data_IF_246544715984
#
_entry.id   IF_246544715984
#
_cell.length_a   1.000
_cell.length_b   1.000
_cell.length_c   1.000
_cell.angle_alpha   90.00
_cell.angle_beta   90.00
_cell.angle_gamma   90.00
#
_symmetry.space_group_name_H-M   'P 1'
#
loop_
_entity.id
_entity.type
_entity.pdbx_description
1 polymer ?
#
# COMPACT_ATOMS: atom_id res chain seq x y z
N UNK A 1 -7.00 -28.85 -0.11
CA UNK A 1 -6.58 -28.41 -0.82
C UNK A 1 -7.42 -27.73 -2.28
N UNK A 2 -7.99 -26.63 -1.67
CA UNK A 2 -9.32 -26.28 -2.18
C UNK A 2 -9.19 -25.62 -4.12
N UNK A 3 -10.46 -25.98 -5.13
CA UNK A 3 -9.75 -26.34 -6.31
C UNK A 3 -9.94 -24.69 -6.70
N UNK A 4 -8.80 -24.66 -7.70
CA UNK A 4 -8.63 -23.20 -8.69
C UNK A 4 -10.31 -23.00 -8.89
N UNK A 5 -11.09 -23.45 -9.66
CA UNK A 5 -12.18 -23.31 -9.83
C UNK A 5 -12.99 -22.37 -8.78
N UNK A 6 -12.99 -22.45 -7.40
CA UNK A 6 -13.39 -21.29 -6.59
C UNK A 6 -12.84 -20.02 -6.48
N UNK A 7 -12.34 -19.43 -7.60
CA UNK A 7 -12.00 -18.15 -7.79
C UNK A 7 -13.18 -17.21 -8.00
N UNK A 8 -14.48 -17.79 -8.29
CA UNK A 8 -15.57 -16.98 -8.88
C UNK A 8 -16.33 -16.77 -7.90
N UNK A 9 -16.15 -16.61 -6.19
CA UNK A 9 -17.05 -16.36 -5.59
C UNK A 9 -16.59 -14.86 -4.84
N UNK A 10 -17.56 -14.02 -4.88
CA UNK A 10 -17.37 -12.74 -4.23
C UNK A 10 -18.09 -11.97 -3.43
N UNK A 11 -17.61 -10.98 -2.47
CA UNK A 11 -18.15 -10.68 -1.86
C UNK A 11 -18.09 -9.16 -2.10
N UNK A 12 -19.55 -8.10 -2.22
CA UNK A 12 -19.19 -6.83 -2.07
C UNK A 12 -18.22 -6.10 -0.84
N UNK A 13 -17.78 -5.22 -1.62
CA UNK A 13 -16.92 -3.91 -1.08
C UNK A 13 -17.14 -2.60 -1.63
N UNK A 14 -16.75 -1.78 -0.94
CA UNK A 14 -17.05 -0.38 -1.53
C UNK A 14 -15.70 0.73 -1.57
N UNK A 15 -15.21 1.34 -2.74
CA UNK A 15 -14.42 1.95 -3.21
C UNK A 15 -14.65 3.69 -3.12
N UNK A 16 -14.02 4.56 -3.47
CA UNK A 16 -14.05 5.66 -3.89
C UNK A 16 -13.84 5.73 -4.98
N UNK A 17 -14.94 7.18 -5.66
CA UNK A 17 -14.16 7.43 -7.16
C UNK A 17 -13.46 8.75 -6.66
N UNK A 18 -13.35 9.57 -7.74
CA UNK A 18 -12.78 10.78 -7.81
C UNK A 18 -13.33 11.69 -7.31
N UNK A 19 -14.85 11.56 -7.48
CA UNK A 19 -15.98 12.49 -7.02
C UNK A 19 -16.33 12.29 -5.08
N UNK A 20 -15.42 11.36 -4.94
CA UNK A 20 -15.98 11.01 -2.97
C UNK A 20 -17.10 10.54 -3.11
N UNK A 21 -17.94 9.79 -4.32
CA UNK A 21 -18.73 8.91 -4.14
C UNK A 21 -18.53 7.19 -3.88
N UNK A 22 -19.54 6.76 -3.12
CA UNK A 22 -19.01 5.06 -3.50
C UNK A 22 -19.59 4.35 -4.55
N UNK A 23 -17.95 3.55 -5.00
CA UNK A 23 -18.52 2.44 -6.21
C UNK A 23 -17.95 1.11 -5.21
N UNK A 24 -18.97 0.22 -5.80
CA UNK A 24 -19.19 -1.43 -5.49
C UNK A 24 -17.86 -1.77 -6.00
N UNK A 25 -16.95 -2.65 -5.66
CA UNK A 25 -16.40 -3.64 -5.84
C UNK A 25 -16.70 -4.90 -5.48
N UNK A 26 -16.12 -5.84 -6.31
CA UNK A 26 -15.60 -7.50 -5.89
C UNK A 26 -14.23 -8.09 -4.91
N UNK A 27 -14.46 -8.45 -3.78
CA UNK A 27 -13.73 -8.72 -3.26
C UNK A 27 -13.81 -10.21 -2.85
N UNK A 28 -12.57 -10.93 -2.85
CA UNK A 28 -12.68 -12.39 -3.47
C UNK A 28 -13.13 -12.68 -1.48
N UNK A 29 -14.15 -13.62 -1.92
CA UNK A 29 -15.12 -14.35 -0.48
C UNK A 29 -13.53 -15.19 0.25
N UNK A 30 -13.09 -16.05 -0.23
CA UNK A 30 -11.75 -16.78 -0.37
C UNK A 30 -11.34 -16.15 0.90
N UNK A 31 -10.49 -15.24 0.47
CA UNK A 31 -9.87 -14.19 1.30
C UNK A 31 -9.97 -13.32 2.30
N UNK A 32 -11.30 -13.40 2.05
CA UNK A 32 -12.50 -12.77 3.23
C UNK A 32 -12.54 -13.61 4.40
N UNK A 33 -12.89 -14.68 3.90
CA UNK A 33 -13.21 -15.83 5.19
C UNK A 33 -12.29 -16.42 5.41
N UNK A 34 -10.80 -15.99 5.14
CA UNK A 34 -9.90 -17.31 5.43
C UNK A 34 -9.59 -16.92 7.14
N UNK A 35 -8.92 -17.49 8.07
CA UNK A 35 -8.74 -17.39 9.38
C UNK A 35 -7.40 -16.58 9.45
N UNK A 36 -6.25 -16.73 8.24
CA UNK A 36 -5.36 -15.84 8.27
C UNK A 36 -4.69 -15.73 7.22
N UNK A 37 -4.54 -14.34 6.93
CA UNK A 37 -4.15 -13.16 5.61
C UNK A 37 -2.45 -13.10 5.62
N UNK A 38 -1.90 -14.04 4.77
CA UNK A 38 -0.54 -13.63 4.62
C UNK A 38 -0.08 -12.62 3.27
N UNK A 39 0.31 -11.69 3.59
CA UNK A 39 0.42 -10.73 2.40
C UNK A 39 2.40 -10.63 2.24
N UNK A 40 2.65 -11.22 0.71
CA UNK A 40 4.10 -11.29 0.75
C UNK A 40 3.99 -10.58 -0.03
N UNK A 41 5.20 -9.23 -0.32
CA UNK A 41 5.49 -8.23 -0.97
C UNK A 41 6.73 -8.22 -1.30
N UNK A 42 6.93 -7.33 -2.38
CA UNK A 42 8.51 -6.84 -2.67
C UNK A 42 9.33 -5.12 -2.42
N UNK A 43 9.56 -4.84 -1.41
CA UNK A 43 10.19 -3.83 -1.56
C UNK A 43 10.04 -2.92 -2.70
N UNK A 44 9.13 -2.22 -2.73
CA UNK A 44 9.40 -1.21 -4.72
C UNK A 44 8.82 0.09 -4.60
N UNK A 45 9.24 1.82 -5.05
CA UNK A 45 8.84 2.55 -5.53
C UNK A 45 7.87 2.58 -6.37
N UNK A 46 6.84 3.30 -6.06
CA UNK A 46 5.23 3.15 -7.45
C UNK A 46 4.90 4.58 -7.53
N UNK A 47 4.31 4.98 -8.36
CA UNK A 47 4.05 6.00 -9.60
C UNK A 47 3.27 7.04 -8.84
N UNK A 48 2.34 6.75 -7.67
CA UNK A 48 1.27 7.52 -7.49
C UNK A 48 1.61 7.43 -5.40
N UNK A 49 2.06 6.29 -4.97
CA UNK A 49 1.97 6.47 -3.48
C UNK A 49 3.33 6.09 -2.82
N UNK A 50 4.50 6.35 -3.79
CA UNK A 50 5.54 6.74 -3.15
C UNK A 50 6.29 5.24 -3.39
N UNK A 51 6.11 4.34 -2.27
CA UNK A 51 6.40 2.95 -2.22
C UNK A 51 4.93 1.86 -2.28
N UNK A 52 5.88 0.78 -2.47
CA UNK A 52 4.02 0.02 -2.23
C UNK A 52 4.72 -1.58 -1.31
N UNK A 53 4.76 -1.98 -0.33
CA UNK A 53 4.78 -3.28 0.21
C UNK A 53 3.60 -3.83 0.31
N UNK A 54 3.44 -5.07 1.49
CA UNK A 54 2.57 -6.01 1.92
C UNK A 54 0.71 -5.53 2.41
N UNK A 55 1.02 -4.10 2.27
CA UNK A 55 -0.47 -3.26 2.39
C UNK A 55 -1.34 -3.66 1.32
N UNK A 56 -0.54 -2.65 0.11
CA UNK A 56 -0.68 -2.23 -1.18
C UNK A 56 -0.57 -3.75 -2.15
N UNK A 57 -0.21 -4.94 -1.41
CA UNK A 57 -0.45 -5.98 -2.73
C UNK A 57 -1.48 -6.70 -2.36
N UNK A 58 -2.76 -6.11 -0.84
CA UNK A 58 -3.73 -6.80 -0.53
C UNK A 58 -5.20 -6.28 -2.14
N UNK A 59 -4.00 -5.14 -2.72
CA UNK A 59 -5.32 -5.27 -4.10
C UNK A 59 -5.13 -6.45 -4.72
N UNK A 60 -4.56 -7.07 -4.65
CA UNK A 60 -4.52 -8.81 -5.41
C UNK A 60 -5.78 -9.28 -4.43
N UNK A 61 -6.69 -9.15 -4.01
CA UNK A 61 -7.76 -9.39 -3.36
C UNK A 61 -9.13 -8.69 -3.93
N UNK A 62 -9.03 -7.75 -5.44
CA UNK A 62 -10.23 -7.40 -5.57
C UNK A 62 -10.12 -7.90 -6.91
N UNK A 63 -11.14 -8.43 -7.67
CA UNK A 63 -11.54 -8.52 -9.05
C UNK A 63 -10.64 -8.21 -9.93
N UNK A 64 -10.27 -8.48 -11.17
CA UNK A 64 -8.88 -7.72 -11.59
C UNK A 64 -9.88 -6.77 -12.26
N UNK A 65 -11.27 -6.91 -12.84
CA UNK A 65 -11.95 -5.81 -13.51
C UNK A 65 -11.92 -4.46 -12.76
N UNK A 66 -12.33 -4.64 -10.74
CA UNK A 66 -12.34 -3.89 -10.52
C UNK A 66 -10.95 -3.03 -9.75
N UNK A 67 -9.78 -3.74 -10.12
CA UNK A 67 -8.37 -2.94 -9.44
C UNK A 67 -8.49 -1.57 -9.95
N UNK A 68 -8.79 -1.14 -10.64
CA UNK A 68 -8.82 0.09 -11.66
C UNK A 68 -9.16 1.31 -10.80
N UNK A 69 -10.46 0.40 -10.23
CA UNK A 69 -11.56 1.62 -9.46
C UNK A 69 -10.31 2.09 -7.75
N UNK A 70 -9.41 1.08 -7.45
CA UNK A 70 -8.84 1.38 -6.66
C UNK A 70 -8.01 3.04 -6.85
N UNK A 71 -7.86 3.63 -8.03
CA UNK A 71 -7.21 4.77 -8.55
C UNK A 71 -8.75 5.91 -8.81
N UNK A 72 -9.89 5.90 -8.43
CA UNK A 72 -11.11 6.13 -8.53
C UNK A 72 -11.66 6.58 -9.69
N UNK A 73 -11.54 5.81 -11.03
CA UNK A 73 -11.77 5.50 -12.21
C UNK A 73 -12.31 4.17 -12.32
N UNK A 74 -12.57 4.22 -13.74
CA UNK A 74 -13.72 2.84 -14.31
C UNK A 74 -12.55 2.51 -15.63
N UNK A 75 -11.69 2.85 -15.62
CA UNK A 75 -11.32 3.04 -17.21
C UNK A 75 -9.21 3.02 -16.62
N UNK A 76 -8.36 2.49 -17.26
CA UNK A 76 -6.82 2.60 -16.90
C UNK A 76 -6.51 4.21 -17.82
N UNK A 77 -7.27 4.48 -18.52
CA UNK A 77 -7.36 5.63 -19.90
C UNK A 77 -8.27 6.89 -19.07
N UNK A 78 -8.33 6.96 -18.00
CA UNK A 78 -9.27 8.01 -16.91
C UNK A 78 -8.02 8.32 -15.96
N UNK A 79 -7.37 7.71 -16.04
CA UNK A 79 -6.45 7.69 -14.59
C UNK A 79 -5.89 9.57 -15.16
N UNK A 80 -5.73 10.38 -13.76
CA UNK A 80 -5.38 11.75 -13.44
C UNK A 80 -4.45 11.80 -12.92
N UNK A 81 -3.56 11.51 -12.72
CA UNK A 81 -2.39 11.21 -11.68
C UNK A 81 -2.56 12.17 -10.25
N UNK A 82 -3.11 14.03 -10.58
CA UNK A 82 -3.34 14.38 -9.12
C UNK A 82 -4.38 13.88 -8.93
N UNK A 83 -5.35 13.32 -9.19
CA UNK A 83 -6.77 12.59 -8.96
C UNK A 83 -6.59 11.80 -8.15
N UNK A 84 -5.53 10.81 -8.39
CA UNK A 84 -5.22 9.70 -7.67
C UNK A 84 -4.18 9.51 -6.37
N UNK A 85 -3.38 10.63 -6.19
CA UNK A 85 -2.42 10.76 -5.65
C UNK A 85 -3.46 11.05 -4.00
N UNK A 86 -4.60 12.04 -4.60
CA UNK A 86 -5.77 11.98 -3.33
C UNK A 86 -6.53 10.99 -2.83
N UNK A 87 -6.84 10.42 -4.32
CA UNK A 87 -7.69 9.02 -3.46
C UNK A 87 -7.46 7.50 -3.28
N UNK A 88 -6.55 7.34 -4.35
CA UNK A 88 -5.71 5.67 -3.50
C UNK A 88 -5.20 5.88 -2.29
N UNK A 89 -4.69 6.67 -1.48
CA UNK A 89 -4.27 6.77 -0.14
C UNK A 89 -5.32 6.47 0.33
N UNK A 90 -7.10 6.81 0.15
CA UNK A 90 -8.25 7.04 0.97
C UNK A 90 -8.43 5.19 0.48
N UNK A 91 -8.67 5.08 -0.49
CA UNK A 91 -9.01 3.56 -1.11
C UNK A 91 -8.55 2.20 -0.48
N UNK A 92 -6.99 2.41 -0.34
CA UNK A 92 -6.23 1.44 0.41
C UNK A 92 -6.58 1.56 1.89
N UNK A 93 -7.01 2.59 2.75
CA UNK A 93 -7.63 2.65 4.22
C UNK A 93 -9.20 1.41 4.05
N UNK A 94 -9.72 1.99 2.91
CA UNK A 94 -11.17 1.24 2.72
C UNK A 94 -10.67 -0.24 2.39
N UNK A 95 -9.82 -0.07 1.54
CA UNK A 95 -9.60 -1.97 1.32
C UNK A 95 -8.89 -2.41 2.95
N UNK A 96 -8.58 -1.56 3.41
CA UNK A 96 -7.84 -2.26 4.87
C UNK A 96 -8.91 -2.58 5.77
N UNK A 97 -9.75 -2.13 5.71
CA UNK A 97 -10.75 -2.17 6.66
C UNK A 97 -11.50 -3.36 6.24
N UNK A 98 -12.17 -3.68 5.04
CA UNK A 98 -12.43 -4.55 4.17
C UNK A 98 -11.58 -6.04 4.74
N UNK A 99 -10.21 -5.54 4.20
CA UNK A 99 -9.51 -7.33 4.33
C UNK A 99 -8.02 -6.75 4.24
N UNK A 100 -7.66 -6.72 5.80
CA UNK A 100 -6.78 -6.35 5.98
C UNK A 100 -5.80 -7.62 5.69
N UNK A 101 -4.23 -7.74 5.60
CA UNK A 101 -3.48 -8.50 5.72
C UNK A 101 -3.04 -9.01 7.26
N UNK A 102 -3.35 -9.60 7.83
CA UNK A 102 -3.38 -10.54 9.44
C UNK A 102 -1.07 -10.47 9.39
N UNK A 103 -0.34 -11.19 8.83
CA UNK A 103 0.81 -11.07 8.55
C UNK A 103 1.14 -10.29 7.30
N UNK A 104 2.02 -9.60 7.44
CA UNK A 104 2.77 -8.24 6.81
C UNK A 104 4.33 -9.70 6.62
N UNK A 105 4.55 -9.54 5.11
CA UNK A 105 6.03 -10.25 4.78
C UNK A 105 6.47 -9.50 3.41
N UNK A 106 7.84 -8.37 4.03
CA UNK A 106 8.28 -7.90 2.99
C UNK A 106 9.87 -8.21 2.32
N UNK A 107 9.55 -8.94 1.09
CA UNK A 107 10.96 -9.54 0.82
C UNK A 107 12.09 -8.06 0.19
N UNK A 108 12.81 -7.78 0.78
CA UNK A 108 13.65 -6.56 0.50
C UNK A 108 15.04 -7.00 0.29
N UNK A 109 15.32 -8.08 -0.25
CA UNK A 109 16.68 -8.45 -0.69
C UNK A 109 16.97 -7.71 -2.18
N UNK A 110 16.22 -7.98 -3.07
CA UNK A 110 16.02 -7.34 -3.80
C UNK A 110 14.46 -6.15 -4.29
N UNK A 111 15.14 -4.91 -4.18
CA UNK A 111 13.88 -4.19 -3.91
C UNK A 111 14.21 -3.66 -6.11
N UNK A 112 13.16 -2.76 -5.81
CA UNK A 112 12.69 -1.57 -7.26
C UNK A 112 12.87 -0.27 -6.65
N UNK A 113 13.34 0.50 -7.70
CA UNK A 113 13.35 2.01 -7.54
C UNK A 113 13.54 2.63 -8.59
N UNK A 114 13.27 3.87 -8.33
CA UNK A 114 13.21 4.76 -10.05
C UNK A 114 11.49 4.30 -10.43
N UNK A 115 10.97 4.19 -11.97
CA UNK A 115 10.09 4.38 -12.32
C UNK A 115 9.46 3.09 -11.86
N UNK A 116 9.34 2.01 -10.70
CA UNK A 116 8.35 1.13 -10.29
C UNK A 116 7.18 1.59 -10.29
N UNK A 117 5.99 1.06 -10.39
CA UNK A 117 6.50 -0.26 -9.83
C UNK A 117 6.34 -1.52 -11.09
N UNK A 118 7.09 -0.84 -12.63
CA UNK A 118 6.32 -1.38 -13.47
C UNK A 118 8.21 -1.36 -14.07
N UNK A 119 8.40 -0.08 -14.29
CA UNK A 119 9.23 0.40 -15.21
C UNK A 119 10.69 0.65 -14.06
N UNK A 120 10.92 0.33 -13.09
CA UNK A 120 11.88 0.53 -12.17
C UNK A 120 13.50 -0.18 -12.21
N UNK A 121 14.63 0.23 -11.66
CA UNK A 121 15.47 -0.69 -11.63
C UNK A 121 16.15 -1.36 -9.90
N UNK A 122 16.58 -2.62 -10.40
CA UNK A 122 16.81 -3.27 -9.14
C UNK A 122 17.68 -2.60 -8.27
N UNK A 123 17.32 -2.51 -6.82
CA UNK A 123 18.31 -2.17 -6.30
C UNK A 123 17.84 -3.22 -4.94
N UNK A 124 19.58 -3.30 -4.38
CA UNK A 124 20.24 -3.92 -3.40
C UNK A 124 19.68 -3.32 -2.24
N UNK A 125 19.05 -4.50 -1.01
CA UNK A 125 18.14 -3.66 0.12
C UNK A 125 18.67 -4.60 0.96
N UNK A 126 18.78 -5.93 0.94
CA UNK A 126 19.21 -7.02 1.83
C UNK A 126 18.36 -7.37 2.86
N UNK A 127 17.78 -7.15 3.15
CA UNK A 127 16.16 -6.92 4.33
C UNK A 127 15.16 -8.14 3.80
N UNK A 128 14.70 -8.50 5.08
CA UNK A 128 13.57 -8.90 5.14
C UNK A 128 12.44 -8.13 6.67
N UNK A 129 11.07 -8.31 6.02
CA UNK A 129 10.77 -7.55 7.08
C UNK A 129 9.34 -8.20 7.35
N UNK A 130 8.93 -8.74 8.63
CA UNK A 130 7.55 -9.20 9.04
C UNK A 130 6.88 -8.66 10.02
N UNK A 131 5.81 -8.46 9.93
CA UNK A 131 4.97 -7.54 11.65
C UNK A 131 3.24 -8.57 11.43
N UNK A 132 3.02 -8.39 12.24
CA UNK A 132 1.10 -8.37 12.44
C UNK A 132 0.51 -7.19 12.26
N UNK A 133 1.30 -6.14 12.34
CA UNK A 133 1.22 -4.60 11.91
C UNK A 133 1.52 -4.54 10.92
N UNK A 134 0.35 -4.53 9.58
CA UNK A 134 0.58 -4.34 8.43
C UNK A 134 1.09 -3.21 8.36
N UNK A 135 0.73 -2.00 8.90
CA UNK A 135 1.05 -0.79 8.76
C UNK A 135 2.54 -0.45 8.96
N UNK A 136 3.21 -0.86 10.38
CA UNK A 136 4.32 -1.12 10.59
C UNK A 136 5.41 -1.51 9.88
N UNK A 137 5.03 -2.75 9.23
CA UNK A 137 6.00 -3.54 7.97
C UNK A 137 6.47 -2.55 6.73
N UNK A 138 5.04 -1.82 6.32
CA UNK A 138 5.27 -0.70 5.08
C UNK A 138 6.22 0.29 5.99
N UNK A 139 6.31 0.65 6.97
CA UNK A 139 6.58 1.86 7.77
C UNK A 139 8.10 1.99 7.49
N UNK A 140 8.53 0.45 8.47
CA UNK A 140 9.94 0.00 8.51
C UNK A 140 10.54 -0.07 6.88
N UNK A 141 9.18 -0.93 6.34
CA UNK A 141 9.94 -0.56 4.89
C UNK A 141 10.52 0.67 4.09
N UNK A 142 9.44 1.58 4.31
CA UNK A 142 9.47 2.85 3.90
C UNK A 142 10.60 3.51 4.34
N UNK A 143 11.20 3.53 5.63
CA UNK A 143 12.52 4.01 6.16
C UNK A 143 13.87 3.47 5.86
N UNK A 144 13.75 1.75 5.30
CA UNK A 144 15.10 1.21 5.28
C UNK A 144 14.89 1.67 3.80
N UNK A 145 14.25 2.03 2.67
CA UNK A 145 14.09 2.48 2.05
C UNK A 145 14.65 3.87 1.63
N UNK A 146 14.53 4.29 2.24
CA UNK A 146 15.16 5.89 2.59
C UNK A 146 13.97 7.06 2.36
N UNK A 147 12.60 7.00 2.65
CA UNK A 147 11.78 7.55 2.46
C UNK A 147 11.42 7.51 3.82
N UNK A 148 10.36 8.76 4.31
CA UNK A 148 9.86 9.34 5.45
C UNK A 148 8.56 8.43 5.95
N UNK A 149 8.18 7.79 6.30
CA UNK A 149 7.38 6.94 6.51
C UNK A 149 5.14 7.85 6.93
N UNK A 150 5.89 8.84 7.39
CA UNK A 150 4.50 9.99 7.89
C UNK A 150 4.59 10.74 6.82
N UNK A 151 5.48 10.90 5.70
CA UNK A 151 5.13 11.24 4.35
C UNK A 151 4.36 10.58 3.31
N UNK A 152 4.00 9.73 3.52
CA UNK A 152 3.49 8.76 2.22
C UNK A 152 1.94 8.64 2.89
N UNK A 153 0.86 9.01 2.07
CA UNK A 153 -0.22 9.22 2.23
C UNK A 153 -1.06 8.06 3.00
N UNK A 154 -0.76 7.11 2.25
CA UNK A 154 -1.19 5.87 3.11
C UNK A 154 -1.05 5.23 4.62
N UNK A 155 0.04 5.72 4.59
CA UNK A 155 0.86 5.16 6.32
C UNK A 155 0.33 6.43 7.15
N UNK A 156 0.39 7.67 6.96
CA UNK A 156 0.02 8.67 7.66
C UNK A 156 -1.49 8.74 7.94
N UNK A 157 -2.71 8.24 6.48
CA UNK A 157 -3.90 8.32 7.05
C UNK A 157 -4.26 6.56 8.28
N UNK A 158 -3.70 5.57 7.46
CA UNK A 158 -3.19 4.74 8.74
C UNK A 158 -3.18 4.90 9.91
N UNK A 159 -2.08 5.19 10.39
CA UNK A 159 -1.68 5.86 11.58
C UNK A 159 -2.53 6.69 12.22
N UNK A 160 -3.29 8.04 11.40
CA UNK A 160 -4.61 8.77 12.32
C UNK A 160 -5.47 7.88 12.55
N UNK A 161 -5.47 7.01 12.02
CA UNK A 161 -7.04 5.89 12.06
C UNK A 161 -6.53 5.28 13.00
N UNK A 162 -5.81 5.10 13.69
CA UNK A 162 -5.34 3.88 14.48
C UNK A 162 -5.54 2.70 13.57
N UNK A 163 -5.34 2.35 12.86
CA UNK A 163 -5.23 0.76 11.77
C UNK A 163 -3.77 0.52 12.35
N UNK A 164 -2.74 0.78 12.84
CA UNK A 164 -1.67 0.27 12.79
C UNK A 164 -1.04 1.37 13.30
N UNK A 165 0.27 1.56 13.20
CA UNK A 165 1.44 2.61 13.45
C UNK A 165 2.67 2.53 12.48
N UNK A 166 2.74 4.08 11.99
CA UNK A 166 3.40 4.13 10.78
C UNK A 166 4.59 5.18 11.78
N UNK A 167 4.37 5.58 12.85
CA UNK A 167 5.56 6.37 13.63
C UNK A 167 6.29 5.47 13.96
N UNK A 168 7.65 5.56 13.77
CA UNK A 168 8.84 4.47 13.84
C UNK A 168 9.51 4.78 15.68
N UNK A 169 9.27 6.15 16.42
CA UNK A 169 9.18 5.73 17.67
C UNK A 169 8.08 4.70 18.40
N UNK A 170 7.01 4.34 17.87
CA UNK A 170 6.52 3.51 18.12
C UNK A 170 5.99 2.13 18.11
N UNK A 171 7.69 1.69 17.40
CA UNK A 171 7.56 0.62 16.72
C UNK A 171 8.40 -0.03 17.42
N UNK A 172 8.34 -1.55 17.97
CA UNK A 172 9.51 -2.14 17.99
C UNK A 172 10.21 -3.24 17.30
N UNK A 173 11.33 -2.79 16.78
CA UNK A 173 11.90 -3.51 15.63
C UNK A 173 13.37 -4.46 16.69
N UNK A 174 12.96 -5.67 16.05
CA UNK A 174 13.21 -6.79 16.70
C UNK A 174 14.55 -6.98 15.78
N UNK A 175 15.64 -7.39 15.70
CA UNK A 175 16.54 -7.72 14.98
C UNK A 175 17.74 -6.04 14.59
N UNK A 176 18.30 -6.04 13.45
CA UNK A 176 18.76 -5.26 13.09
C UNK A 176 18.61 -3.53 13.28
N UNK A 177 19.32 -2.91 13.42
CA UNK A 177 18.79 -1.35 14.17
C UNK A 177 18.11 -0.84 12.48
N UNK A 178 17.06 -0.01 12.30
CA UNK A 178 16.88 0.49 11.52
C UNK A 178 17.79 1.81 10.69
N UNK A 179 18.73 2.04 11.17
CA UNK A 179 19.79 2.61 11.12
C UNK A 179 20.86 2.37 10.39
N UNK A 180 21.21 0.86 10.66
CA UNK A 180 21.92 0.21 10.24
C UNK A 180 21.55 -0.67 8.46
N UNK A 181 20.43 -0.35 8.38
CA UNK A 181 20.02 -0.98 7.11
C UNK A 181 19.59 0.08 6.00
N UNK A 182 19.48 1.37 6.24
CA UNK A 182 18.86 2.01 5.03
C UNK A 182 19.98 2.46 4.12
N UNK A 183 19.11 2.34 3.02
CA UNK A 183 19.40 2.36 1.65
C UNK A 183 18.44 3.27 0.88
N UNK A 184 19.22 4.15 0.34
CA UNK A 184 18.52 4.95 -0.26
C UNK A 184 17.94 5.19 -1.94
N UNK A 185 16.59 4.76 -1.98
CA UNK A 185 16.14 4.69 -3.27
C UNK A 185 16.00 5.47 -4.09
N UNK A 186 16.29 6.18 -5.38
CA UNK A 186 15.67 6.89 -5.71
C UNK A 186 14.21 6.86 -5.99
N UNK A 187 13.49 7.81 -5.92
CA UNK A 187 12.22 7.99 -5.72
C UNK A 187 11.51 8.15 -7.53
N UNK A 188 10.16 7.28 -7.69
CA UNK A 188 9.96 7.33 -9.10
C UNK A 188 9.68 9.11 -9.37
N UNK A 189 9.77 9.42 -10.86
CA UNK A 189 9.57 10.44 -11.40
C UNK A 189 9.00 11.38 -11.14
N UNK A 190 7.65 10.72 -10.80
CA UNK A 190 6.33 11.68 -10.50
C UNK A 190 6.43 12.05 -8.79
N UNK A 191 7.47 11.92 -7.88
CA UNK A 191 7.41 11.82 -6.58
C UNK A 191 7.51 13.33 -6.27
N UNK A 192 7.36 14.35 -6.99
CA UNK A 192 7.10 16.13 -6.81
C UNK A 192 5.46 16.27 -6.86
N UNK A 193 4.33 15.37 -7.72
CA UNK A 193 3.13 14.94 -7.97
C UNK A 193 2.61 14.23 -6.40
N UNK A 194 3.12 13.09 -6.18
CA UNK A 194 2.79 12.47 -5.16
C UNK A 194 2.85 12.68 -3.64
N UNK A 195 3.80 13.81 -3.71
CA UNK A 195 3.94 14.23 -2.14
C UNK A 195 2.41 15.28 -2.02
N UNK A 196 2.12 15.61 -3.24
CA UNK A 196 0.56 16.65 -3.42
C UNK A 196 -0.37 15.91 -2.52
N UNK A 197 -0.51 14.83 -2.11
CA UNK A 197 -1.52 14.25 -1.45
C UNK A 197 -1.99 14.80 -0.02
N UNK A 198 -0.68 16.00 0.45
CA UNK A 198 -0.91 16.67 1.28
C UNK A 198 -1.90 18.18 1.09
N UNK A 199 -1.71 18.19 -0.03
CA UNK A 199 -2.81 19.24 0.17
C UNK A 199 -3.96 19.22 0.03
N UNK A 200 -4.42 17.86 0.24
CA UNK A 200 -6.12 17.27 0.22
C UNK A 200 -6.51 16.81 1.44
N UNK A 201 -5.70 16.69 2.75
CA UNK A 201 -6.09 16.58 3.77
C UNK A 201 -6.98 17.57 4.48
N UNK A 202 -8.31 17.08 5.37
CA UNK A 202 -8.90 18.08 6.22
C UNK A 202 -8.38 18.53 6.56
N UNK A 203 -8.46 20.24 6.98
CA UNK A 203 -8.15 21.21 7.64
C UNK A 203 -7.88 21.46 8.98
N UNK A 204 -8.95 19.83 9.99
CA UNK A 204 -8.73 19.60 11.15
C UNK A 204 -7.68 18.83 11.30
N UNK A 205 -6.62 18.35 10.23
CA UNK A 205 -5.27 17.56 10.66
C UNK A 205 -4.19 18.26 10.15
N UNK A 206 -4.30 19.47 9.62
CA UNK A 206 -3.16 20.40 9.37
C UNK A 206 -2.91 21.36 10.46
#
# INVERSE_FOLDING_TARGET
MSNPADENEWIDGYLLNKNYEEVKVRLSKRLSESKCRISVAVAKTHDTVIITGAWKNMMGALALEDKVKMHGVNSHSDRVLISEVEILPQNLIRLAKMIPPHISVIDGYIGMEGNGPVRGDEKYLGIAIASEDFISADAVCAKAMGFEPLEIGYLFYGDQQKLGNANLENIEIIGDKIDDVITRFAPHSSYETQIRWKEFMPLSVA
#
